data_IF_537789849872
#
_entry.id   IF_537789849872
#
_cell.length_a   1.000
_cell.length_b   1.000
_cell.length_c   1.000
_cell.angle_alpha   90.00
_cell.angle_beta   90.00
_cell.angle_gamma   90.00
#
_symmetry.space_group_name_H-M   'P 1'
#
loop_
_entity.id
_entity.type
_entity.pdbx_description
1 polymer ?
#
# COMPACT_ATOMS: atom_id res chain seq x y z
N UNK A 1 22.45 22.06 15.87
CA UNK A 1 21.45 20.53 15.58
C UNK A 1 22.26 19.81 14.95
N UNK A 2 22.30 18.35 14.98
CA UNK A 2 22.69 17.61 13.44
C UNK A 2 21.85 17.85 12.34
N UNK A 3 21.97 17.56 11.12
CA UNK A 3 21.92 18.18 9.86
C UNK A 3 20.57 16.88 9.97
N UNK A 4 19.65 17.02 9.44
CA UNK A 4 18.29 15.80 9.56
C UNK A 4 18.77 14.83 8.15
N UNK A 5 19.36 15.48 7.61
CA UNK A 5 19.95 14.57 6.18
C UNK A 5 21.09 13.57 6.66
N UNK A 6 21.56 13.96 7.17
CA UNK A 6 22.88 13.08 7.88
C UNK A 6 22.80 12.48 8.98
N UNK A 7 21.20 12.69 9.65
CA UNK A 7 20.71 11.45 10.66
C UNK A 7 19.90 10.59 9.53
N UNK A 8 19.00 11.07 8.58
CA UNK A 8 18.12 9.82 7.55
C UNK A 8 19.64 8.88 7.05
N UNK A 9 20.69 9.20 6.65
CA UNK A 9 21.61 8.41 6.28
C UNK A 9 22.64 7.46 7.22
N UNK A 10 22.65 8.08 8.10
CA UNK A 10 22.95 7.28 9.43
C UNK A 10 21.94 6.27 9.45
N UNK A 11 20.68 6.17 9.20
CA UNK A 11 20.10 5.30 9.85
C UNK A 11 19.45 4.67 8.71
N UNK A 12 19.86 4.65 7.93
CA UNK A 12 19.54 3.59 6.07
C UNK A 12 20.81 3.17 6.62
N UNK A 13 22.43 3.45 6.58
CA UNK A 13 23.19 3.10 6.48
C UNK A 13 23.37 1.91 7.78
N UNK A 14 22.49 2.30 8.66
CA UNK A 14 22.30 1.32 9.82
C UNK A 14 21.53 0.19 9.81
N UNK A 15 20.88 0.31 8.95
CA UNK A 15 19.00 -0.76 8.75
C UNK A 15 19.86 -1.32 7.32
N UNK A 16 20.75 -1.18 6.89
CA UNK A 16 20.68 -2.35 5.59
C UNK A 16 22.31 -3.03 5.18
N UNK A 17 22.55 -3.99 5.01
CA UNK A 17 24.06 -4.54 4.84
C UNK A 17 24.65 -3.82 3.70
N UNK A 18 25.65 -3.95 3.67
CA UNK A 18 26.08 -3.66 2.03
C UNK A 18 25.87 -3.71 1.04
N UNK A 19 25.65 -5.39 0.82
CA UNK A 19 24.88 -5.87 -0.15
C UNK A 19 23.63 -5.46 -0.17
N UNK A 20 22.58 -5.57 0.41
CA UNK A 20 21.33 -4.79 0.67
C UNK A 20 21.36 -3.49 -0.09
N UNK A 21 22.02 -2.21 0.35
CA UNK A 21 22.07 -1.33 -0.48
C UNK A 21 23.01 -1.21 -1.80
N UNK A 22 23.69 -2.16 -2.19
CA UNK A 22 23.87 -2.24 -3.39
C UNK A 22 22.71 -2.56 -4.28
N UNK A 23 21.82 -3.80 -3.95
CA UNK A 23 20.64 -4.40 -4.77
C UNK A 23 19.44 -3.47 -4.87
N UNK A 24 19.37 -2.29 -3.44
CA UNK A 24 18.40 -1.75 -3.72
C UNK A 24 18.36 -0.36 -4.62
N UNK A 25 20.20 0.01 -4.51
CA UNK A 25 20.40 1.35 -5.71
C UNK A 25 20.58 0.50 -7.35
N UNK A 26 20.69 -0.92 -7.25
CA UNK A 26 20.17 -1.64 -8.72
C UNK A 26 19.61 -1.40 -8.71
N UNK A 27 18.19 -1.70 -8.12
CA UNK A 27 16.73 -1.87 -8.42
C UNK A 27 16.44 -0.80 -8.45
N UNK A 28 16.84 0.56 -8.14
CA UNK A 28 15.91 1.74 -8.05
C UNK A 28 16.74 2.40 -9.04
N UNK A 29 17.71 2.21 -9.85
CA UNK A 29 18.32 3.43 -10.83
C UNK A 29 19.08 2.56 -11.89
N UNK A 30 18.96 0.98 -11.64
CA UNK A 30 19.88 0.17 -13.01
C UNK A 30 21.28 0.39 -12.83
N UNK A 31 21.51 0.65 -12.22
CA UNK A 31 22.79 1.40 -12.25
C UNK A 31 23.43 0.35 -10.66
N UNK A 32 24.73 -0.45 -11.39
CA UNK A 32 25.64 -0.74 -10.24
C UNK A 32 26.25 0.28 -9.29
N UNK A 33 25.75 0.26 -7.93
CA UNK A 33 26.67 1.33 -6.83
C UNK A 33 28.20 1.12 -7.03
N UNK A 34 28.80 0.18 -7.32
CA UNK A 34 30.14 0.81 -8.03
C UNK A 34 30.96 1.85 -8.97
N UNK A 35 29.62 2.43 -9.49
CA UNK A 35 30.00 3.08 -10.46
C UNK A 35 29.57 4.67 -9.88
N UNK A 36 29.22 4.42 -8.68
CA UNK A 36 28.70 5.80 -8.26
C UNK A 36 29.49 6.20 -6.43
N UNK A 37 30.32 5.22 -5.69
CA UNK A 37 30.72 5.15 -4.90
C UNK A 37 32.01 4.53 -5.19
N UNK A 38 32.61 4.72 -3.76
CA UNK A 38 34.05 3.81 -3.64
C UNK A 38 33.49 2.04 -2.94
N UNK A 39 34.25 1.99 -3.53
CA UNK A 39 34.04 -0.17 -2.22
C UNK A 39 34.04 0.51 -1.01
N UNK A 40 34.76 0.95 -0.68
CA UNK A 40 35.75 1.37 0.84
C UNK A 40 34.84 2.34 1.65
N UNK A 41 34.05 2.81 0.66
CA UNK A 41 32.80 3.85 1.68
C UNK A 41 32.43 3.42 2.72
N UNK A 42 32.07 4.00 3.82
CA UNK A 42 30.91 3.24 4.96
C UNK A 42 29.81 3.69 4.35
N UNK A 43 28.22 2.48 4.69
CA UNK A 43 27.62 2.23 3.84
C UNK A 43 26.54 3.93 4.25
N UNK A 44 26.96 3.99 5.69
CA UNK A 44 26.21 5.93 5.58
C UNK A 44 26.48 6.79 4.17
N UNK A 45 28.24 6.71 3.93
CA UNK A 45 28.60 7.83 2.82
C UNK A 45 28.02 6.91 1.27
N UNK A 46 28.12 5.76 1.34
CA UNK A 46 27.53 5.29 -0.01
C UNK A 46 25.84 5.84 0.12
N UNK A 47 25.26 5.79 0.90
CA UNK A 47 23.62 5.89 0.29
C UNK A 47 23.54 7.65 0.43
N UNK A 48 24.50 8.39 1.60
CA UNK A 48 24.85 9.78 0.88
C UNK A 48 25.19 10.55 -0.39
N UNK A 49 26.09 9.91 -1.03
CA UNK A 49 26.45 9.79 -2.22
C UNK A 49 25.24 9.37 -3.43
N UNK A 50 25.03 8.43 -3.58
CA UNK A 50 23.85 7.44 -4.37
C UNK A 50 22.28 8.76 -4.06
N UNK A 51 22.16 9.16 -2.94
CA UNK A 51 20.94 10.44 -2.65
C UNK A 51 20.97 11.59 -2.98
N UNK A 52 22.46 12.10 -3.59
CA UNK A 52 22.63 13.27 -4.11
C UNK A 52 22.98 13.23 -5.41
N UNK A 53 23.56 12.19 -5.75
CA UNK A 53 23.44 11.95 -7.39
C UNK A 53 22.10 11.75 -7.44
N UNK A 54 21.42 11.07 -6.95
CA UNK A 54 19.67 10.81 -7.81
C UNK A 54 18.90 12.65 -7.26
N UNK A 55 19.38 13.24 -6.55
CA UNK A 55 18.92 14.60 -5.92
C UNK A 55 19.06 15.52 -7.16
N UNK A 56 20.25 15.50 -7.59
CA UNK A 56 20.88 16.07 -8.59
C UNK A 56 19.72 15.84 -9.93
N UNK A 57 19.22 15.16 -10.41
CA UNK A 57 18.49 14.77 -11.50
C UNK A 57 17.25 14.39 -11.01
N UNK A 58 16.44 15.03 -9.45
CA UNK A 58 15.35 14.62 -9.86
C UNK A 58 14.68 13.82 -9.49
N UNK A 59 15.26 12.47 -8.89
CA UNK A 59 14.99 10.50 -8.90
C UNK A 59 15.28 10.34 -7.61
N UNK A 60 15.29 10.87 -6.44
CA UNK A 60 15.88 10.90 -5.12
C UNK A 60 15.13 9.82 -4.31
N UNK A 61 13.76 10.16 -5.12
CA UNK A 61 12.03 9.00 -4.61
C UNK A 61 12.43 7.88 -4.73
N UNK A 62 13.10 7.52 -6.07
CA UNK A 62 13.19 6.43 -6.39
C UNK A 62 13.98 5.24 -5.25
N UNK A 63 15.29 5.79 -4.97
CA UNK A 63 15.57 5.42 -3.70
C UNK A 63 15.48 4.98 -2.52
N UNK A 64 14.75 6.32 -2.12
CA UNK A 64 13.99 6.46 -0.64
C UNK A 64 12.73 5.84 -0.30
N UNK A 65 12.01 5.77 -1.36
CA UNK A 65 10.88 4.79 -1.45
C UNK A 65 10.98 3.75 -1.10
N UNK A 66 11.98 2.94 -1.71
CA UNK A 66 12.38 1.71 -1.53
C UNK A 66 13.06 1.21 -0.43
N UNK A 67 13.65 2.32 0.05
CA UNK A 67 14.60 1.67 1.40
C UNK A 67 13.48 2.08 2.64
N UNK A 68 12.25 2.79 2.66
CA UNK A 68 11.52 2.97 3.15
C UNK A 68 10.56 1.62 3.09
N UNK A 69 10.39 1.05 2.06
CA UNK A 69 9.30 -0.04 1.74
C UNK A 69 10.03 -1.09 2.55
N UNK A 70 11.44 -1.35 2.17
CA UNK A 70 12.29 -2.69 2.33
C UNK A 70 12.90 -2.47 4.20
N UNK A 71 12.81 -1.54 4.81
CA UNK A 71 13.36 -1.08 5.91
C UNK A 71 12.74 -1.76 7.43
N UNK A 72 13.59 -3.54 7.77
CA UNK A 72 12.81 -4.23 8.66
C UNK A 72 13.25 -3.21 9.97
N UNK A 73 13.73 -2.30 10.53
CA UNK A 73 13.76 -1.44 11.78
C UNK A 73 12.85 -0.38 10.98
N UNK A 74 11.80 -0.52 10.68
CA UNK A 74 11.06 0.07 9.91
C UNK A 74 10.17 1.95 10.04
N UNK A 75 10.00 1.71 11.62
CA UNK A 75 9.16 2.94 11.81
C UNK A 75 10.52 4.29 12.12
N UNK A 76 11.13 3.93 12.81
CA UNK A 76 12.79 4.92 12.94
C UNK A 76 13.46 5.69 11.81
N UNK A 77 13.52 4.56 10.63
CA UNK A 77 14.36 4.75 9.28
C UNK A 77 13.31 5.67 8.56
N UNK A 78 11.83 5.82 8.57
CA UNK A 78 11.17 6.23 7.67
C UNK A 78 10.90 7.48 8.26
N UNK A 79 10.59 7.58 9.56
CA UNK A 79 10.36 8.78 10.37
C UNK A 79 11.55 9.46 10.06
N UNK A 80 12.89 9.28 10.14
CA UNK A 80 13.95 10.14 9.79
C UNK A 80 14.53 10.58 8.47
N UNK A 81 13.59 9.81 7.38
CA UNK A 81 13.82 9.91 5.85
C UNK A 81 12.34 10.89 5.47
N UNK A 82 11.09 11.22 6.19
CA UNK A 82 10.10 11.59 6.35
C UNK A 82 11.04 13.18 6.23
N UNK A 83 11.22 13.22 7.51
CA UNK A 83 12.11 14.52 8.43
C UNK A 83 12.90 15.23 7.70
N UNK A 84 13.74 14.14 6.89
CA UNK A 84 14.64 14.79 6.07
C UNK A 84 14.20 15.13 4.22
N UNK A 85 13.94 14.26 4.35
CA UNK A 85 13.25 14.61 2.94
C UNK A 85 11.80 14.61 2.66
N UNK A 86 10.96 15.86 3.45
CA UNK A 86 9.55 15.60 3.08
C UNK A 86 9.06 16.22 1.56
N UNK A 87 9.32 17.33 1.24
CA UNK A 87 9.42 17.42 -0.73
C UNK A 87 9.75 16.23 -1.36
N UNK A 88 10.40 15.45 -0.98
CA UNK A 88 10.37 14.31 -2.21
C UNK A 88 9.16 13.27 -1.86
N UNK A 89 8.70 13.27 -0.72
CA UNK A 89 7.69 12.27 -0.49
C UNK A 89 6.33 12.44 -0.48
N UNK A 90 5.95 14.03 -0.25
CA UNK A 90 4.69 15.01 -0.72
C UNK A 90 4.53 14.58 -2.07
N UNK A 91 2.96 14.65 -1.89
CA UNK A 91 2.66 14.78 -3.46
C UNK A 91 2.67 13.94 -4.41
N UNK A 92 2.48 12.55 -3.48
CA UNK A 92 2.82 11.13 -5.12
C UNK A 92 2.34 11.58 -6.15
N UNK A 93 2.55 11.32 -7.23
CA UNK A 93 1.80 11.28 -8.73
C UNK A 93 0.82 10.39 -9.31
N UNK A 94 0.37 10.54 -9.38
CA UNK A 94 -0.50 9.25 -10.02
C UNK A 94 0.06 8.65 -11.16
N UNK A 95 0.26 6.82 -10.71
CA UNK A 95 0.46 6.21 -10.74
C UNK A 95 0.18 6.16 -13.15
N UNK A 96 -1.38 6.16 -13.04
CA UNK A 96 -1.71 6.54 -14.25
C UNK A 96 -0.98 7.72 -15.36
N UNK A 97 -0.31 8.51 -15.42
CA UNK A 97 0.24 9.15 -15.89
C UNK A 97 1.38 8.53 -15.87
N UNK A 98 2.14 8.10 -15.34
CA UNK A 98 3.26 6.66 -15.77
C UNK A 98 2.68 5.78 -16.79
N UNK A 99 1.95 5.55 -16.10
CA UNK A 99 1.40 4.28 -17.46
C UNK A 99 1.20 4.66 -18.70
N UNK A 100 0.29 6.24 -18.53
CA UNK A 100 -0.32 6.24 -19.70
C UNK A 100 1.30 6.58 -21.06
N UNK A 101 2.77 7.03 -19.98
CA UNK A 101 3.89 7.50 -21.00
C UNK A 101 4.56 6.15 -21.43
N UNK A 102 3.91 4.56 -20.50
CA UNK A 102 4.63 3.51 -20.74
C UNK A 102 4.01 3.05 -22.05
N UNK A 103 2.58 2.94 -22.07
CA UNK A 103 1.72 2.39 -22.74
C UNK A 103 2.24 3.21 -24.32
N UNK A 104 2.68 4.22 -24.07
CA UNK A 104 2.42 4.90 -25.60
C UNK A 104 4.02 4.65 -26.10
N UNK A 105 4.91 4.19 -25.65
CA UNK A 105 6.21 3.89 -25.65
C UNK A 105 5.88 2.00 -26.28
N UNK A 106 5.66 1.56 -25.07
CA UNK A 106 5.28 -0.12 -25.60
C UNK A 106 4.17 -0.25 -27.11
N UNK A 107 3.32 0.71 -27.41
CA UNK A 107 2.81 0.66 -28.40
C UNK A 107 3.73 0.94 -29.50
N UNK A 108 4.29 1.79 -29.67
CA UNK A 108 5.15 2.00 -30.80
C UNK A 108 5.98 0.85 -31.10
N UNK A 109 6.52 -0.06 -29.64
CA UNK A 109 7.34 -0.71 -30.09
C UNK A 109 7.30 -2.53 -30.33
N UNK A 110 6.01 -2.21 -30.09
CA UNK A 110 4.80 -3.26 -30.42
C UNK A 110 3.67 -3.09 -31.68
N UNK A 111 4.23 -2.30 -32.62
CA UNK A 111 3.20 -1.61 -33.62
C UNK A 111 3.58 -2.73 -34.87
N UNK A 112 5.39 -2.84 -34.82
CA UNK A 112 6.05 -3.74 -35.44
C UNK A 112 6.28 -5.28 -34.60
N UNK A 113 5.97 -6.53 -36.04
CA UNK A 113 6.26 -7.55 -34.89
C UNK A 113 7.92 -7.58 -34.49
N UNK A 114 8.27 -8.24 -33.73
CA UNK A 114 9.98 -7.92 -32.92
C UNK A 114 10.24 -9.04 -33.73
N UNK A 115 11.66 -7.73 -34.54
CA UNK A 115 13.24 -8.43 -34.75
C UNK A 115 13.38 -10.00 -34.19
N UNK A 116 13.24 -10.92 -35.39
CA UNK A 116 14.08 -12.42 -35.02
C UNK A 116 15.28 -12.77 -33.37
N UNK A 117 15.81 -11.32 -33.73
CA UNK A 117 16.92 -10.99 -32.56
C UNK A 117 16.13 -10.79 -31.31
N UNK A 118 15.49 -9.86 -31.68
CA UNK A 118 15.11 -9.31 -30.31
C UNK A 118 13.98 -10.97 -29.25
N UNK A 119 13.06 -11.22 -30.60
CA UNK A 119 12.77 -12.63 -29.80
C UNK A 119 13.64 -13.42 -29.31
N UNK A 120 14.44 -13.98 -29.72
CA UNK A 120 15.40 -14.88 -29.07
C UNK A 120 16.17 -14.64 -27.95
N UNK A 121 17.06 -13.16 -27.84
CA UNK A 121 17.19 -12.36 -26.73
C UNK A 121 16.31 -12.77 -25.83
N UNK A 122 15.03 -12.20 -25.77
CA UNK A 122 14.20 -11.98 -24.59
C UNK A 122 13.04 -13.48 -24.45
N UNK A 123 13.62 -14.42 -25.06
CA UNK A 123 13.05 -15.49 -24.42
C UNK A 123 13.43 -16.77 -23.23
N UNK A 124 14.68 -15.85 -22.57
CA UNK A 124 15.19 -15.96 -21.24
C UNK A 124 14.17 -15.86 -20.45
N UNK A 125 13.63 -14.47 -20.72
CA UNK A 125 12.51 -13.41 -19.59
C UNK A 125 11.06 -13.60 -19.69
N UNK A 126 10.88 -14.85 -20.76
CA UNK A 126 9.11 -15.12 -21.05
C UNK A 126 8.83 -15.55 -19.47
N UNK A 127 9.12 -16.05 -18.64
CA UNK A 127 8.60 -16.29 -16.97
C UNK A 127 8.60 -15.03 -16.36
N UNK A 128 9.42 -14.18 -16.94
CA UNK A 128 8.87 -12.59 -15.99
C UNK A 128 8.00 -12.09 -16.71
N UNK A 129 7.54 -12.13 -17.96
CA UNK A 129 7.10 -11.42 -18.76
C UNK A 129 5.41 -12.44 -18.33
N UNK A 130 5.49 -13.75 -18.31
CA UNK A 130 4.40 -14.24 -17.80
C UNK A 130 3.38 -14.19 -16.78
N UNK A 131 4.78 -13.84 -15.63
CA UNK A 131 4.48 -13.34 -14.19
C UNK A 131 4.08 -12.12 -13.95
N UNK A 132 4.34 -11.17 -14.71
CA UNK A 132 3.90 -9.51 -14.72
C UNK A 132 2.06 -9.23 -14.87
N UNK A 133 1.72 -10.24 -15.76
CA UNK A 133 0.20 -9.69 -16.04
C UNK A 133 -0.38 -10.27 -14.61
N UNK A 134 -0.11 -11.69 -13.95
CA UNK A 134 -0.51 -12.45 -13.03
C UNK A 134 -0.53 -11.14 -11.65
N UNK A 135 0.59 -11.11 -11.47
CA UNK A 135 1.04 -10.14 -10.30
C UNK A 135 0.10 -8.54 -10.42
N UNK A 136 0.12 -8.13 -11.51
CA UNK A 136 -0.57 -6.62 -11.54
C UNK A 136 -2.52 -7.16 -11.36
N UNK A 137 -2.97 -8.33 -11.68
CA UNK A 137 -4.30 -8.60 -12.53
C UNK A 137 -5.02 -8.86 -10.40
N UNK A 138 -3.89 -9.44 -9.72
CA UNK A 138 -3.90 -10.16 -8.24
C UNK A 138 -4.10 -8.88 -6.97
N UNK A 139 -2.67 -7.87 -7.67
CA UNK A 139 -2.99 -6.25 -7.29
C UNK A 139 -4.29 -5.44 -7.04
N UNK A 140 -4.57 -5.67 -8.15
CA UNK A 140 -6.21 -4.66 -8.39
C UNK A 140 -7.34 -5.61 -8.12
N UNK A 141 -7.38 -7.33 -7.76
CA UNK A 141 -8.35 -8.00 -7.42
C UNK A 141 -8.11 -7.94 -5.93
N UNK A 142 -7.08 -8.01 -5.33
CA UNK A 142 -7.02 -7.98 -3.99
C UNK A 142 -7.22 -6.74 -3.34
N UNK A 143 -6.69 -5.53 -3.95
CA UNK A 143 -7.56 -4.16 -3.45
C UNK A 143 -8.78 -3.48 -3.54
N UNK A 144 -9.30 -4.19 -4.35
CA UNK A 144 -10.65 -4.06 -4.79
C UNK A 144 -11.62 -4.73 -3.64
N UNK A 145 -10.78 -5.93 -3.50
CA UNK A 145 -11.62 -6.76 -1.87
C UNK A 145 -11.49 -6.15 -0.75
N UNK A 146 -9.79 -5.80 -0.58
CA UNK A 146 -10.03 -4.51 0.26
C UNK A 146 -10.50 -3.25 0.93
N UNK A 147 -11.01 -3.02 -0.37
CA UNK A 147 -12.05 -1.94 -0.24
C UNK A 147 -12.77 -1.91 0.25
N UNK A 148 -13.98 -3.29 -0.02
CA UNK A 148 -15.14 -3.50 0.05
C UNK A 148 -15.32 -3.78 1.45
N UNK A 149 -13.99 -4.31 2.08
CA UNK A 149 -14.06 -4.67 3.23
C UNK A 149 -13.52 -3.12 4.00
N UNK A 150 -12.85 -2.49 3.99
CA UNK A 150 -12.48 -1.53 4.67
C UNK A 150 -14.06 -0.93 4.98
N UNK A 151 -14.66 -0.28 3.81
CA UNK A 151 -15.96 0.48 3.55
C UNK A 151 -17.04 -0.67 4.54
N UNK A 152 -16.95 -2.03 5.03
CA UNK A 152 -17.59 -2.38 5.59
C UNK A 152 -17.32 -2.03 6.85
N UNK A 153 -16.08 -2.01 7.45
CA UNK A 153 -15.28 -2.00 9.24
C UNK A 153 -16.14 -0.22 9.27
N UNK A 154 -15.77 0.38 8.35
CA UNK A 154 -16.19 1.66 8.93
C UNK A 154 -17.76 1.52 9.11
N UNK A 155 -18.67 1.06 8.13
CA UNK A 155 -19.89 1.14 8.72
C UNK A 155 -19.84 0.46 10.15
N UNK A 156 -19.18 -0.73 10.37
CA UNK A 156 -19.43 -1.46 11.39
C UNK A 156 -18.89 -0.41 12.86
N UNK A 157 -17.64 0.51 12.51
CA UNK A 157 -17.53 1.21 13.69
C UNK A 157 -18.35 2.58 13.69
N UNK A 158 -19.09 2.76 12.76
CA UNK A 158 -20.17 3.85 13.41
C UNK A 158 -21.16 3.07 13.81
N UNK A 159 -21.65 1.79 13.79
CA UNK A 159 -22.83 0.85 14.17
C UNK A 159 -22.81 0.70 15.60
N UNK A 160 -21.14 0.40 15.87
CA UNK A 160 -20.63 -0.16 17.50
C UNK A 160 -20.74 1.44 18.18
N UNK A 161 -20.31 2.79 17.66
CA UNK A 161 -20.75 4.08 18.25
C UNK A 161 -22.03 4.61 18.73
N UNK A 162 -22.98 4.50 17.67
CA UNK A 162 -24.49 4.17 17.98
C UNK A 162 -24.68 3.16 19.10
N UNK A 163 -24.13 1.93 18.87
CA UNK A 163 -25.13 1.01 19.94
C UNK A 163 -24.27 1.45 21.63
N UNK A 164 -22.90 2.28 21.43
CA UNK A 164 -22.44 2.22 22.55
C UNK A 164 -23.47 3.88 23.02
N UNK A 165 -23.12 4.81 22.43
CA UNK A 165 -23.98 6.12 22.82
C UNK A 165 -25.25 5.99 22.41
N UNK A 166 -26.11 5.88 23.06
CA UNK A 166 -27.20 5.70 22.61
C UNK A 166 -28.60 7.30 22.51
N UNK A 167 -27.72 8.06 22.85
CA UNK A 167 -27.76 9.52 23.13
C UNK A 167 -28.61 9.99 22.03
N UNK A 168 -29.83 10.58 21.77
CA UNK A 168 -30.44 11.13 20.82
C UNK A 168 -31.28 10.69 19.53
N UNK A 169 -31.92 9.66 20.08
CA UNK A 169 -32.53 8.98 19.35
C UNK A 169 -32.10 8.40 17.74
N UNK A 170 -30.60 8.64 17.39
CA UNK A 170 -30.08 7.87 16.20
C UNK A 170 -30.11 6.39 16.62
N UNK A 171 -30.74 5.33 16.13
CA UNK A 171 -30.89 4.27 15.98
C UNK A 171 -29.67 3.35 15.06
N UNK A 172 -28.88 2.67 15.59
CA UNK A 172 -27.91 2.29 14.70
C UNK A 172 -28.42 1.35 13.47
N UNK A 173 -28.18 1.49 12.05
CA UNK A 173 -28.71 1.07 10.88
C UNK A 173 -28.20 -0.85 10.46
N UNK A 174 -28.81 -1.80 11.58
CA UNK A 174 -28.11 -2.96 10.66
C UNK A 174 -28.64 -3.41 9.84
N UNK A 175 -29.84 -3.05 9.38
CA UNK A 175 -29.88 -3.95 7.83
C UNK A 175 -29.36 -3.30 6.77
N UNK A 176 -28.69 -1.95 6.77
CA UNK A 176 -28.01 -1.35 5.89
C UNK A 176 -26.21 -2.08 6.21
N UNK A 177 -25.99 -2.12 7.48
CA UNK A 177 -24.67 -2.95 7.67
C UNK A 177 -24.77 -4.89 6.81
N UNK A 178 -26.30 -5.05 7.14
CA UNK A 178 -26.02 -6.50 6.48
C UNK A 178 -26.33 -6.65 4.79
N UNK A 179 -27.02 -5.10 4.40
CA UNK A 179 -27.47 -5.04 2.75
C UNK A 179 -25.76 -4.61 2.20
N UNK A 180 -24.66 -4.06 2.91
CA UNK A 180 -23.19 -4.18 3.02
C UNK A 180 -22.78 -5.25 2.83
N UNK A 181 -23.06 -5.95 4.00
CA UNK A 181 -22.09 -7.46 3.76
C UNK A 181 -22.57 -8.23 2.21
N UNK A 182 -23.55 -8.26 2.08
CA UNK A 182 -23.91 -9.08 1.07
C UNK A 182 -23.57 -8.46 -0.26
N UNK A 183 -23.33 -7.26 -0.43
CA UNK A 183 -22.71 -6.40 -1.59
C UNK A 183 -21.40 -7.03 -1.65
N UNK A 184 -20.71 -7.38 -0.36
CA UNK A 184 -19.12 -7.48 -0.53
C UNK A 184 -18.68 -8.71 -0.59
N UNK A 185 -20.12 -10.26 -0.56
CA UNK A 185 -19.88 -11.11 -0.85
C UNK A 185 -20.16 -11.47 -2.16
N UNK A 186 -21.16 -10.37 -2.77
CA UNK A 186 -21.60 -10.84 -3.97
C UNK A 186 -19.96 -10.24 -5.04
N UNK A 187 -19.97 -9.69 -4.43
CA UNK A 187 -18.55 -8.94 -5.28
C UNK A 187 -17.34 -9.80 -5.35
N UNK A 188 -16.86 -11.04 -4.09
CA UNK A 188 -15.81 -11.48 -4.62
C UNK A 188 -15.92 -12.71 -5.42
N UNK A 189 -17.08 -13.34 -5.78
CA UNK A 189 -17.08 -14.28 -7.30
C UNK A 189 -16.39 -13.51 -8.54
N UNK A 190 -17.19 -12.45 -8.51
CA UNK A 190 -16.40 -11.26 -9.98
C UNK A 190 -15.04 -11.22 -9.97
N UNK A 191 -15.11 -10.78 -8.46
CA UNK A 191 -12.95 -10.43 -8.22
C UNK A 191 -12.21 -11.80 -8.13
N UNK A 192 -12.53 -12.90 -8.03
CA UNK A 192 -11.93 -14.02 -7.46
C UNK A 192 -11.63 -14.71 -9.49
N UNK A 193 -13.13 -14.14 -9.69
CA UNK A 193 -12.76 -14.95 -11.57
C UNK A 193 -11.59 -14.58 -12.54
N UNK A 194 -10.82 -13.16 -11.80
CA UNK A 194 -9.70 -12.45 -12.19
C UNK A 194 -8.80 -13.14 -11.86
N UNK A 195 -8.79 -14.08 -11.02
CA UNK A 195 -7.18 -14.81 -10.45
C UNK A 195 -6.91 -16.13 -10.90
N UNK A 196 -5.91 -16.44 -11.26
CA UNK A 196 -5.76 -18.07 -11.79
C UNK A 196 -5.02 -18.33 -10.30
N UNK A 197 -5.72 -18.27 -9.24
CA UNK A 197 -5.23 -18.95 -7.75
C UNK A 197 -5.80 -20.01 -7.80
N UNK A 198 -4.90 -21.21 -7.17
CA UNK A 198 -4.80 -22.44 -6.10
C UNK A 198 -5.48 -21.86 -5.00
N UNK A 199 -5.19 -20.66 -4.42
CA UNK A 199 -5.77 -20.60 -2.86
C UNK A 199 -6.24 -18.96 -3.06
N UNK A 200 -7.89 -18.70 -2.93
CA UNK A 200 -7.97 -17.54 -2.99
C UNK A 200 -8.01 -16.58 -1.78
N UNK A 201 -7.95 -15.06 -1.78
CA UNK A 201 -7.92 -14.28 -0.82
C UNK A 201 -8.40 -13.93 0.29
N UNK A 202 -9.95 -14.89 0.02
CA UNK A 202 -11.15 -15.12 0.89
C UNK A 202 -11.13 -16.34 0.98
N UNK A 203 -11.64 -17.64 1.92
CA UNK A 203 -11.86 -18.61 2.18
C UNK A 203 -13.75 -18.69 1.86
N UNK A 204 -13.86 -19.89 1.30
CA UNK A 204 -15.65 -19.87 1.39
C UNK A 204 -15.98 -20.07 2.65
N UNK A 205 -15.12 -20.71 3.86
CA UNK A 205 -16.00 -20.75 5.19
C UNK A 205 -15.78 -19.35 5.86
N UNK A 206 -15.12 -18.10 5.34
CA UNK A 206 -15.07 -16.80 5.61
C UNK A 206 -16.67 -16.53 5.12
N UNK A 207 -16.66 -16.34 3.92
CA UNK A 207 -17.65 -16.30 2.96
C UNK A 207 -18.95 -16.39 3.95
N UNK A 208 -19.59 -17.89 4.13
CA UNK A 208 -20.46 -18.55 4.88
C UNK A 208 -20.84 -17.53 6.43
N UNK A 209 -19.47 -17.13 7.02
CA UNK A 209 -19.38 -16.75 8.22
C UNK A 209 -20.15 -14.81 8.22
N UNK A 210 -19.90 -14.27 7.02
CA UNK A 210 -20.38 -13.03 6.57
C UNK A 210 -21.60 -13.31 6.49
N UNK A 211 -21.86 -14.43 5.72
CA UNK A 211 -23.54 -14.76 5.46
C UNK A 211 -23.98 -14.79 6.54
N UNK A 212 -23.51 -15.44 7.43
CA UNK A 212 -24.14 -15.65 9.03
C UNK A 212 -24.67 -14.58 9.89
N UNK A 213 -23.58 -13.88 10.11
CA UNK A 213 -23.33 -12.47 10.78
C UNK A 213 -24.59 -11.21 9.74
N UNK A 214 -24.85 -11.19 8.27
CA UNK A 214 -25.39 -10.42 7.84
C UNK A 214 -26.99 -11.14 8.16
N UNK A 215 -27.18 -12.36 8.33
CA UNK A 215 -28.63 -13.10 9.00
C UNK A 215 -28.84 -12.63 10.17
N UNK A 216 -27.93 -12.44 11.18
CA UNK A 216 -27.99 -12.35 12.75
C UNK A 216 -28.28 -10.73 12.93
N UNK A 217 -27.25 -9.83 12.21
CA UNK A 217 -28.23 -8.55 12.35
C UNK A 217 -29.21 -8.03 11.93
N UNK A 218 -29.44 -8.85 10.85
CA UNK A 218 -31.37 -8.62 10.30
C UNK A 218 -32.26 -9.19 11.33
N UNK A 219 -31.75 -9.85 11.92
CA UNK A 219 -32.91 -10.69 13.21
C UNK A 219 -32.56 -9.74 14.66
N UNK A 220 -31.41 -8.99 15.08
CA UNK A 220 -31.05 -8.29 15.81
C UNK A 220 -31.41 -6.68 15.34
N UNK A 221 -32.42 -6.32 14.56
CA UNK A 221 -32.84 -4.93 13.63
C UNK A 221 -34.02 -4.56 14.70
N UNK A 222 -34.96 -5.56 15.33
CA UNK A 222 -36.06 -4.91 15.98
C UNK A 222 -35.34 -4.81 17.75
N UNK A 223 -34.53 -5.50 17.88
CA UNK A 223 -34.15 -5.87 19.53
C UNK A 223 -32.08 -4.98 19.14
N UNK A 224 -31.69 -3.65 19.11
CA UNK A 224 -30.14 -3.94 18.53
C UNK A 224 -29.16 -3.93 19.88
N UNK A 225 -29.79 -3.71 20.69
CA UNK A 225 -28.54 -4.63 22.07
C UNK A 225 -28.15 -6.16 21.63
N UNK A 226 -28.69 -6.59 21.20
CA UNK A 226 -28.49 -7.92 20.71
C UNK A 226 -27.83 -8.02 19.93
N UNK A 227 -27.24 -6.67 18.87
CA UNK A 227 -26.31 -6.94 17.65
C UNK A 227 -25.07 -6.45 17.97
N UNK A 228 -24.48 -6.27 19.57
CA UNK A 228 -23.38 -5.60 20.11
C UNK A 228 -22.08 -6.69 19.96
N UNK A 229 -21.93 -8.26 20.00
CA UNK A 229 -21.22 -9.38 19.81
C UNK A 229 -21.10 -9.72 18.55
N UNK A 230 -22.77 -9.20 17.95
CA UNK A 230 -22.49 -10.31 16.19
C UNK A 230 -21.34 -8.45 15.65
N UNK A 231 -21.53 -7.53 16.35
CA UNK A 231 -20.61 -6.41 14.94
C UNK A 231 -19.60 -6.24 16.05
N UNK A 232 -19.01 -6.56 17.12
CA UNK A 232 -17.77 -6.80 17.76
C UNK A 232 -16.94 -8.38 17.12
N UNK A 233 -17.62 -9.26 16.53
CA UNK A 233 -17.24 -10.04 16.18
C UNK A 233 -16.93 -10.50 14.49
N UNK A 234 -17.97 -9.89 13.70
CA UNK A 234 -17.87 -9.30 12.39
C UNK A 234 -16.56 -8.15 12.38
N UNK A 235 -16.21 -7.21 13.05
CA UNK A 235 -15.37 -6.33 12.88
C UNK A 235 -14.00 -7.09 13.19
N UNK A 236 -13.65 -8.02 14.09
CA UNK A 236 -12.40 -9.24 14.62
C UNK A 236 -12.33 -9.77 13.06
N UNK A 237 -13.59 -10.11 12.52
CA UNK A 237 -13.17 -11.13 11.03
C UNK A 237 -12.39 -10.32 9.92
N UNK A 238 -13.37 -8.67 9.88
CA UNK A 238 -12.92 -8.16 8.49
C UNK A 238 -11.56 -7.49 8.86
N UNK A 239 -11.56 -6.85 10.04
CA UNK A 239 -9.77 -6.69 10.31
C UNK A 239 -8.99 -7.56 10.09
N UNK A 240 -9.10 -8.80 10.19
CA UNK A 240 -8.34 -9.77 10.09
C UNK A 240 -7.88 -10.04 8.40
N UNK A 241 -9.27 -9.86 7.93
CA UNK A 241 -9.37 -10.36 6.46
C UNK A 241 -8.24 -9.39 5.89
N UNK A 242 -8.51 -7.90 6.45
CA UNK A 242 -7.88 -7.00 5.73
C UNK A 242 -6.63 -6.60 6.38
N UNK A 243 -6.35 -7.30 7.57
CA UNK A 243 -4.76 -7.53 7.46
C UNK A 243 -3.91 -8.57 6.57
N UNK A 244 -4.46 -9.73 5.96
CA UNK A 244 -4.17 -11.00 5.31
C UNK A 244 -4.14 -10.51 3.78
N UNK A 245 -5.00 -9.08 3.33
CA UNK A 245 -5.02 -8.87 2.26
C UNK A 245 -3.96 -8.08 1.88
N UNK A 246 -3.71 -7.11 2.91
CA UNK A 246 -2.79 -5.91 3.09
C UNK A 246 -1.35 -6.85 3.28
N UNK A 247 -1.00 -7.70 3.75
CA UNK A 247 0.14 -8.60 3.36
C UNK A 247 0.36 -9.28 2.09
N UNK A 248 -0.73 -9.93 1.53
CA UNK A 248 -0.49 -10.58 0.03
C UNK A 248 -0.50 -9.14 -0.73
N UNK A 249 -1.07 -8.10 -0.53
CA UNK A 249 -1.13 -7.12 -1.51
C UNK A 249 0.46 -6.78 -1.37
N UNK A 250 1.33 -6.57 -0.07
CA UNK A 250 2.76 -5.94 0.28
C UNK A 250 3.83 -6.83 -0.33
N UNK A 251 3.17 -8.08 -0.27
CA UNK A 251 3.94 -9.18 -1.20
C UNK A 251 4.45 -9.30 -2.10
N UNK A 252 3.34 -8.96 -2.81
CA UNK A 252 2.87 -9.11 -4.23
C UNK A 252 3.61 -7.72 -4.75
N UNK A 253 3.56 -6.13 -4.58
CA UNK A 253 4.30 -5.20 -4.61
C UNK A 253 5.47 -4.84 -4.55
N UNK A 254 6.14 -6.14 -3.58
CA UNK A 254 7.62 -6.13 -3.26
C UNK A 254 8.84 -7.14 -4.84
N UNK A 255 7.50 -7.73 -4.89
CA UNK A 255 7.63 -9.29 -5.87
C UNK A 255 7.72 -8.82 -6.96
N UNK A 256 7.22 -7.72 -7.27
CA UNK A 256 6.78 -7.05 -8.22
C UNK A 256 8.11 -6.11 -9.40
N UNK A 257 8.66 -6.98 -10.40
CA UNK A 257 9.58 -6.42 -10.81
C UNK A 257 9.28 -6.59 -12.47
N UNK A 258 9.76 -5.29 -13.27
CA UNK A 258 9.61 -5.17 -14.33
C UNK A 258 11.35 -4.99 -14.64
N UNK A 259 12.45 -5.90 -14.32
CA UNK A 259 13.46 -5.49 -14.80
C UNK A 259 13.60 -6.31 -16.44
N UNK A 260 13.21 -6.93 -16.24
CA UNK A 260 12.84 -8.11 -18.07
C UNK A 260 12.67 -6.38 -18.89
N UNK A 261 11.49 -5.58 -18.56
CA UNK A 261 11.21 -4.24 -19.88
C UNK A 261 12.54 -3.75 -19.68
N UNK A 262 13.30 -3.11 -18.22
CA UNK A 262 13.73 -2.21 -18.21
C UNK A 262 15.37 -2.20 -18.40
N UNK A 263 16.01 -3.47 -17.73
CA UNK A 263 17.16 -4.02 -17.50
C UNK A 263 17.72 -4.72 -18.74
N UNK A 264 17.00 -6.30 -18.99
CA UNK A 264 16.95 -7.15 -19.46
C UNK A 264 16.68 -7.02 -21.53
N UNK A 265 15.99 -6.03 -21.42
CA UNK A 265 15.50 -5.84 -22.80
C UNK A 265 16.38 -4.96 -23.93
N UNK A 266 17.19 -4.34 -22.91
CA UNK A 266 18.25 -2.85 -23.64
C UNK A 266 19.52 -3.29 -23.30
N UNK A 267 19.98 -4.17 -22.11
CA UNK A 267 21.44 -4.62 -22.33
C UNK A 267 21.41 -5.54 -23.36
N UNK A 268 20.52 -6.35 -23.72
CA UNK A 268 20.29 -7.22 -25.11
C UNK A 268 20.01 -6.64 -26.37
N UNK A 269 19.92 -4.89 -26.26
CA UNK A 269 19.53 -4.66 -27.56
C UNK A 269 20.31 -2.90 -28.05
N UNK A 270 21.86 -3.07 -27.96
CA UNK A 270 22.46 -2.11 -28.19
C UNK A 270 22.06 -1.13 -28.60
N UNK A 271 21.36 -0.99 -30.17
CA UNK A 271 20.67 -0.13 -30.28
C UNK A 271 19.47 0.98 -30.05
N UNK A 272 18.96 0.30 -29.00
CA UNK A 272 17.26 0.71 -28.40
C UNK A 272 18.11 1.33 -27.13
N UNK A 273 19.20 0.68 -26.67
CA UNK A 273 18.98 1.48 -25.00
C UNK A 273 19.66 2.71 -25.18
N UNK A 274 19.85 3.54 -26.39
CA UNK A 274 20.70 4.58 -26.53
C UNK A 274 19.40 5.44 -27.72
N UNK A 275 18.22 4.70 -27.61
CA UNK A 275 17.47 5.36 -28.26
C UNK A 275 16.63 6.54 -26.65
N UNK A 276 16.32 7.76 -27.12
CA UNK A 276 15.33 9.03 -26.03
C UNK A 276 14.49 7.96 -25.61
N UNK A 277 13.49 7.35 -26.37
CA UNK A 277 12.12 6.96 -26.40
C UNK A 277 12.39 5.81 -25.30
N UNK A 278 13.16 5.28 -25.94
CA UNK A 278 13.75 4.07 -24.43
C UNK A 278 13.52 4.09 -22.76
N UNK A 279 14.68 5.68 -22.86
CA UNK A 279 15.24 5.68 -21.62
C UNK A 279 13.99 6.62 -21.05
N UNK A 280 13.05 7.39 -21.87
CA UNK A 280 11.72 7.60 -21.50
C UNK A 280 10.71 6.46 -21.01
N UNK A 281 10.98 5.28 -21.47
CA UNK A 281 10.33 4.05 -20.88
C UNK A 281 10.86 3.77 -19.79
N UNK A 282 11.98 3.32 -19.61
CA UNK A 282 12.76 3.15 -18.42
C UNK A 282 12.66 3.75 -17.11
N UNK A 283 12.11 5.67 -17.67
CA UNK A 283 11.68 6.47 -16.67
C UNK A 283 10.86 6.35 -15.96
N UNK A 284 9.42 5.59 -16.95
CA UNK A 284 8.35 6.08 -16.47
C UNK A 284 7.99 4.72 -15.68
N UNK A 285 8.62 3.33 -16.28
CA UNK A 285 8.38 2.18 -15.13
C UNK A 285 8.95 2.41 -14.05
N UNK A 286 10.08 2.83 -13.87
CA UNK A 286 10.58 3.32 -12.31
C UNK A 286 9.96 4.64 -11.65
N UNK A 287 9.48 5.43 -12.42
CA UNK A 287 8.54 6.16 -11.66
C UNK A 287 6.92 5.20 -11.13
N UNK A 288 6.67 4.45 -11.72
CA UNK A 288 5.17 3.47 -12.04
C UNK A 288 5.68 3.05 -10.43
N UNK A 289 6.96 2.41 -10.82
CA UNK A 289 7.06 1.51 -9.22
C UNK A 289 7.72 2.27 -8.16
N UNK A 290 8.11 3.38 -8.12
CA UNK A 290 8.19 4.02 -6.66
C UNK A 290 6.85 4.47 -6.46
N UNK A 291 6.19 4.49 -7.40
CA UNK A 291 4.36 4.95 -7.20
C UNK A 291 3.76 4.33 -6.24
N UNK A 292 4.21 2.91 -7.07
CA UNK A 292 3.33 1.67 -6.42
C UNK A 292 3.98 1.51 -5.00
N UNK A 293 4.89 1.20 -5.00
CA UNK A 293 5.30 1.55 -3.30
C UNK A 293 4.88 2.31 -2.10
N UNK A 294 5.23 2.96 -2.93
CA UNK A 294 4.73 4.67 -1.80
C UNK A 294 3.08 4.36 -1.29
N UNK A 295 2.54 4.44 -2.88
CA UNK A 295 1.36 3.72 -2.66
C UNK A 295 0.75 2.39 -1.73
N UNK A 296 1.50 1.76 -1.77
CA UNK A 296 1.13 0.22 -0.87
C UNK A 296 2.00 0.52 0.68
N UNK A 297 3.10 1.19 0.98
CA UNK A 297 3.27 1.36 2.13
C UNK A 297 2.33 2.08 2.74
N UNK A 298 2.31 3.42 2.21
CA UNK A 298 1.27 4.73 2.81
C UNK A 298 -0.14 3.64 3.48
N UNK A 299 -0.60 2.85 2.44
CA UNK A 299 -2.17 2.36 2.90
C UNK A 299 -1.90 1.51 4.08
N UNK A 300 -0.79 0.63 4.01
CA UNK A 300 -0.86 -0.29 5.05
C UNK A 300 -0.19 0.91 6.28
N UNK A 301 0.04 1.91 6.25
CA UNK A 301 0.16 2.49 7.72
C UNK A 301 -1.13 2.81 8.02
N UNK A 302 -1.87 3.31 7.28
CA UNK A 302 -2.90 3.41 7.17
C UNK A 302 -3.76 2.47 7.84
N UNK A 303 -4.03 0.91 7.64
CA UNK A 303 -4.27 -0.14 8.17
C UNK A 303 -4.14 -0.26 9.58
N UNK A 304 -2.62 -0.02 9.71
CA UNK A 304 -1.66 -0.13 11.15
C UNK A 304 -1.96 0.64 12.40
N UNK A 305 -2.91 2.15 11.56
CA UNK A 305 -3.07 3.15 12.48
C UNK A 305 -4.92 3.06 13.22
N UNK A 306 -5.45 2.08 11.98
CA UNK A 306 -6.56 1.54 11.92
C UNK A 306 -6.68 0.77 13.05
N UNK A 307 -5.58 -0.18 13.31
CA UNK A 307 -5.53 -1.63 14.12
C UNK A 307 -5.21 -1.02 15.08
N UNK A 308 -4.47 0.19 15.51
CA UNK A 308 -4.05 0.17 16.95
C UNK A 308 -5.16 1.43 17.16
N UNK A 309 -6.19 2.02 16.75
CA UNK A 309 -6.93 2.88 17.03
C UNK A 309 -8.57 1.93 17.60
N UNK A 310 -8.52 0.79 17.06
CA UNK A 310 -9.23 -0.29 17.41
C UNK A 310 -8.81 -1.18 18.68
N UNK A 311 -7.33 -0.90 19.57
CA UNK A 311 -6.61 -1.22 20.59
C UNK A 311 -7.39 -0.40 21.76
N UNK A 312 -7.13 0.66 21.35
CA UNK A 312 -7.44 1.94 22.26
C UNK A 312 -9.03 2.16 22.39
N UNK A 313 -10.22 1.73 21.50
CA UNK A 313 -11.10 1.30 21.77
C UNK A 313 -11.84 0.44 22.93
N UNK A 314 -11.12 -0.50 22.88
CA UNK A 314 -11.12 -1.35 24.04
C UNK A 314 -10.83 -0.95 25.60
N UNK A 315 -10.36 0.14 25.76
CA UNK A 315 -9.83 0.70 27.43
C UNK A 315 -11.61 1.22 27.75
N UNK A 316 -12.16 1.74 26.49
CA UNK A 316 -12.74 2.14 27.08
C UNK A 316 -14.26 1.30 27.77
N UNK A 317 -14.05 -0.26 27.68
CA UNK A 317 -15.06 -1.10 27.62
C UNK A 317 -15.13 -1.80 29.13
N UNK A 318 -13.45 -1.72 29.16
CA UNK A 318 -12.82 -1.82 30.47
C UNK A 318 -11.79 -1.14 31.19
N UNK A 319 -12.57 0.14 31.86
CA UNK A 319 -12.04 0.93 32.24
C UNK A 319 -10.65 0.72 33.60
N UNK A 320 -9.00 0.73 33.05
CA UNK A 320 -8.52 0.71 33.92
C UNK A 320 -7.79 1.90 33.93
N UNK A 321 -6.41 2.57 34.98
CA UNK A 321 -5.72 3.68 35.10
C UNK A 321 -5.28 3.99 33.51
N UNK A 322 -5.64 5.31 33.62
CA UNK A 322 -5.22 5.93 32.52
C UNK A 322 -3.83 5.87 31.67
N UNK A 323 -2.80 5.68 32.77
CA UNK A 323 -1.53 4.88 32.31
C UNK A 323 -0.97 3.83 31.21
N UNK A 324 -2.41 3.29 31.64
CA UNK A 324 -2.39 1.95 30.63
C UNK A 324 -2.57 2.16 28.61
N UNK A 325 -3.77 3.31 28.36
CA UNK A 325 -3.58 3.79 27.34
C UNK A 325 -2.75 4.89 26.77
N UNK A 326 -1.31 5.44 27.68
CA UNK A 326 -0.82 6.79 27.30
C UNK A 326 -0.22 5.80 25.99
N UNK A 327 0.49 5.27 26.29
CA UNK A 327 1.85 4.60 25.18
C UNK A 327 0.72 3.92 23.77
N UNK A 328 -0.12 3.09 24.01
CA UNK A 328 -0.69 2.57 22.77
C UNK A 328 -1.00 3.82 21.75
N UNK A 329 -1.63 5.42 23.06
CA UNK A 329 -2.32 6.30 21.88
C UNK A 329 -1.03 7.64 21.22
N UNK A 330 -0.42 7.03 22.53
CA UNK A 330 1.29 7.76 21.71
C UNK A 330 1.98 6.84 20.46
N UNK A 331 1.41 5.93 20.58
CA UNK A 331 1.45 5.34 19.57
C UNK A 331 1.13 5.54 18.22
N UNK A 332 -0.53 5.64 18.05
CA UNK A 332 -1.57 5.63 17.05
C UNK A 332 -0.76 7.07 16.79
N UNK A 333 -0.82 8.35 17.53
CA UNK A 333 -0.57 10.06 17.30
C UNK A 333 0.61 9.67 16.45
N UNK A 334 1.80 9.21 16.69
CA UNK A 334 2.93 9.38 16.14
C UNK A 334 2.90 8.90 14.78
N UNK A 335 2.00 7.90 14.79
CA UNK A 335 1.64 7.66 12.67
C UNK A 335 1.04 8.17 12.60
N UNK A 336 -0.07 9.06 12.83
CA UNK A 336 -1.36 10.18 12.15
C UNK A 336 -0.37 11.21 11.84
N UNK A 337 0.48 11.65 12.69
CA UNK A 337 1.23 12.68 12.51
C UNK A 337 1.99 12.68 11.63
N UNK A 338 3.04 11.14 10.98
CA UNK A 338 3.68 10.93 10.26
C UNK A 338 3.29 10.90 9.02
N UNK A 339 1.96 10.44 8.71
CA UNK A 339 0.68 10.33 7.56
C UNK A 339 0.62 11.97 7.35
N UNK A 340 0.27 12.51 8.46
CA UNK A 340 -0.18 13.70 8.09
C UNK A 340 0.91 15.01 7.64
N UNK A 341 2.19 14.53 8.30
CA UNK A 341 3.72 15.43 7.33
C UNK A 341 3.32 14.80 5.95
N UNK A 342 3.02 13.49 5.16
CA UNK A 342 3.39 13.01 4.14
C UNK A 342 2.25 14.49 3.63
N UNK A 343 1.07 14.59 3.79
CA UNK A 343 0.26 15.39 3.02
C UNK A 343 -0.33 16.68 3.34
N UNK A 344 0.54 18.11 3.73
CA UNK A 344 0.81 18.99 4.32
C UNK A 344 -0.32 19.79 4.15
N UNK A 345 -0.67 19.53 2.35
CA UNK A 345 -2.04 20.67 1.80
C UNK A 345 -2.96 20.14 2.18
N UNK A 346 -3.04 19.48 2.78
CA UNK A 346 -4.57 18.14 2.98
C UNK A 346 -5.07 19.07 4.15
N UNK A 347 -6.27 19.93 4.57
CA UNK A 347 -6.75 20.34 5.24
C UNK A 347 -6.96 19.57 6.80
N UNK A 348 -7.21 18.29 6.30
CA UNK A 348 -7.30 16.86 7.29
C UNK A 348 -6.22 16.87 8.23
N UNK A 349 -4.83 17.63 7.90
CA UNK A 349 -3.38 17.38 8.84
C UNK A 349 -3.46 18.23 9.73
N UNK A 350 -4.36 19.16 9.62
CA UNK A 350 -4.59 20.23 10.80
C UNK A 350 -5.57 19.90 12.05
N UNK A 351 -6.68 19.26 11.10
CA UNK A 351 -7.61 18.52 12.17
C UNK A 351 -6.69 17.44 12.57
N UNK A 352 -6.51 16.28 12.34
CA UNK A 352 -6.06 15.30 12.82
C UNK A 352 -5.23 15.85 14.11
N UNK A 353 -4.39 17.04 14.05
CA UNK A 353 -3.70 17.55 14.96
C UNK A 353 -4.46 18.48 15.99
N UNK A 354 -5.26 18.66 16.12
CA UNK A 354 -6.29 19.67 16.71
C UNK A 354 -7.14 18.87 17.85
N UNK A 355 -7.86 17.49 16.95
CA UNK A 355 -8.36 16.32 17.57
C UNK A 355 -7.23 15.72 18.73
N UNK A 356 -5.97 15.35 17.93
CA UNK A 356 -5.00 14.67 19.31
C UNK A 356 -4.97 15.62 20.08
N UNK A 357 -4.76 17.02 20.04
CA UNK A 357 -4.33 17.78 21.11
C UNK A 357 -5.35 17.87 22.04
N UNK A 358 -6.57 17.61 21.71
CA UNK A 358 -7.57 17.33 22.37
C UNK A 358 -7.39 16.61 23.70
N UNK A 359 -7.60 15.28 22.96
CA UNK A 359 -7.58 13.94 23.22
C UNK A 359 -6.39 14.11 24.75
N UNK A 360 -5.27 14.29 24.10
CA UNK A 360 -3.72 14.57 24.94
C UNK A 360 -4.11 15.61 26.34
N UNK A 361 -5.03 16.90 26.07
CA UNK A 361 -5.00 17.70 27.22
C UNK A 361 -6.08 16.56 28.16
N UNK A 362 -6.99 15.80 27.85
CA UNK A 362 -8.18 15.04 28.30
C UNK A 362 -7.45 14.15 29.06
N UNK A 363 -6.48 13.45 28.33
CA UNK A 363 -5.57 12.43 29.66
C UNK A 363 -4.40 12.67 30.40
N UNK A 364 -4.24 14.07 30.24
CA UNK A 364 -3.09 14.93 31.21
C UNK A 364 -3.79 15.31 32.18
N UNK A 365 -5.36 15.63 32.36
CA UNK A 365 -6.39 16.04 33.07
C UNK A 365 -6.85 15.07 34.01
N UNK A 366 -7.45 13.73 33.55
CA UNK A 366 -8.60 12.94 33.97
C UNK A 366 -7.76 11.69 34.52
N UNK A 367 -8.16 11.56 36.01
CA UNK A 367 -7.67 9.84 36.43
C UNK A 367 -8.06 8.70 36.12
N UNK A 368 -9.14 8.69 35.03
CA UNK A 368 -10.38 8.04 34.73
C UNK A 368 -10.68 8.18 33.42
N UNK A 369 -10.97 7.36 32.67
CA UNK A 369 -11.33 7.78 30.77
C UNK A 369 -12.97 8.05 31.15
N UNK A 370 -13.65 9.18 31.08
CA UNK A 370 -14.81 9.04 31.01
C UNK A 370 -15.44 9.31 29.96
N UNK A 371 -17.07 9.17 30.03
CA UNK A 371 -17.78 9.38 28.60
C UNK A 371 -17.14 11.18 27.58
N UNK A 372 -16.31 11.19 28.10
CA UNK A 372 -16.10 12.66 27.32
C UNK A 372 -15.24 12.36 26.49
N UNK A 373 -13.93 11.75 27.09
CA UNK A 373 -12.81 11.39 26.22
C UNK A 373 -13.21 10.24 25.38
N UNK A 374 -14.14 9.36 25.55
CA UNK A 374 -14.70 8.63 25.09
C UNK A 374 -15.06 9.09 23.65
N UNK A 375 -15.90 10.13 24.05
CA UNK A 375 -17.05 10.93 22.69
C UNK A 375 -15.75 11.51 21.85
N UNK A 376 -14.83 12.65 22.13
CA UNK A 376 -13.65 13.17 21.26
C UNK A 376 -12.98 11.97 20.70
N UNK A 377 -11.97 10.38 21.47
CA UNK A 377 -11.78 9.65 20.80
C UNK A 377 -12.85 9.26 19.49
N UNK A 378 -14.04 9.07 19.99
CA UNK A 378 -15.34 8.26 18.66
C UNK A 378 -15.13 9.65 17.42
N UNK A 379 -15.17 11.15 17.71
CA UNK A 379 -15.13 12.19 17.12
C UNK A 379 -13.89 11.82 15.85
N UNK A 380 -12.85 11.81 16.15
CA UNK A 380 -11.32 11.73 16.21
C UNK A 380 -11.13 10.55 15.05
N UNK A 381 -11.83 9.27 15.48
CA UNK A 381 -11.72 7.86 14.63
C UNK A 381 -13.11 8.04 13.71
N UNK A 382 -13.44 8.69 13.42
CA UNK A 382 -15.30 8.59 12.70
C UNK A 382 -14.70 9.93 11.35
N UNK A 383 -13.36 11.17 12.02
CA UNK A 383 -13.19 11.65 10.96
C UNK A 383 -11.84 11.13 10.17
N UNK A 384 -11.10 10.38 10.72
CA UNK A 384 -9.94 9.59 10.13
C UNK A 384 -10.71 8.88 9.02
N UNK A 385 -11.97 8.09 9.13
CA UNK A 385 -12.61 7.56 8.16
C UNK A 385 -12.12 8.38 6.45
N UNK A 386 -12.77 9.58 6.24
CA UNK A 386 -12.41 10.46 5.11
C UNK A 386 -11.01 9.87 3.91
N UNK A 387 -10.39 10.46 5.24
CA UNK A 387 -8.35 10.52 4.48
C UNK A 387 -8.07 9.12 4.18
N UNK A 388 -8.63 8.45 4.85
CA UNK A 388 -7.89 7.14 4.81
C UNK A 388 -8.99 6.17 3.43
N UNK A 389 -10.02 6.48 3.21
CA UNK A 389 -10.62 5.96 2.22
C UNK A 389 -10.12 6.40 0.79
N UNK A 390 -9.91 8.12 1.05
CA UNK A 390 -9.49 8.40 -0.22
C UNK A 390 -7.88 8.20 -1.00
N UNK A 391 -7.13 7.73 0.22
CA UNK A 391 -6.01 7.20 -0.15
C UNK A 391 -5.93 5.46 -0.62
N UNK A 392 -7.42 5.19 -0.01
CA UNK A 392 -7.58 3.86 -0.61
C UNK A 392 -8.15 3.40 -1.75
N UNK A 393 -9.12 4.63 -2.38
CA UNK A 393 -9.83 4.61 -3.73
C UNK A 393 -8.35 5.51 -4.74
N UNK A 394 -7.22 5.94 -4.23
CA UNK A 394 -6.34 6.52 -4.85
C UNK A 394 -5.65 5.40 -5.23
N UNK A 395 -4.51 4.31 -4.29
CA UNK A 395 -4.23 3.55 -4.27
C UNK A 395 -4.85 2.11 -5.65
N UNK A 396 -6.27 1.92 -5.53
CA UNK A 396 -7.30 1.48 -6.04
C UNK A 396 -6.79 1.87 -7.80
N UNK A 397 -7.45 3.15 -8.07
CA UNK A 397 -6.81 3.35 -9.27
C UNK A 397 -5.82 3.61 -9.64
N UNK A 398 -4.70 3.49 -9.17
CA UNK A 398 -3.10 3.21 -9.08
C UNK A 398 -2.55 1.59 -9.58
N UNK A 399 -3.64 1.08 -9.53
CA UNK A 399 -3.54 -0.68 -9.59
C UNK A 399 -4.39 -0.97 -10.56
N UNK A 400 -5.26 -0.28 -10.71
CA UNK A 400 -6.36 -0.11 -11.64
C UNK A 400 -5.54 0.41 -12.78
N UNK A 401 -4.58 1.29 -12.64
CA UNK A 401 -3.71 1.83 -14.32
C UNK A 401 -2.66 0.99 -14.36
N UNK A 402 -2.18 0.55 -13.46
CA UNK A 402 -1.22 -0.32 -13.69
C UNK A 402 -2.03 -1.94 -14.65
N UNK A 403 -3.06 -2.35 -13.94
CA UNK A 403 -3.91 -3.11 -15.02
C UNK A 403 -3.74 -2.92 -16.61
N UNK A 404 -4.15 -1.81 -17.03
CA UNK A 404 -3.57 -1.19 -18.53
C UNK A 404 -2.37 -2.03 -19.44
N UNK A 405 -1.18 -2.41 -18.22
CA UNK A 405 0.15 -3.23 -19.18
C UNK A 405 -0.16 -4.76 -19.12
N UNK A 406 -1.05 -5.03 -18.84
CA UNK A 406 -1.22 -6.32 -19.02
C UNK A 406 -1.46 -6.70 -20.84
N UNK A 407 -2.14 -5.93 -21.54
CA UNK A 407 -2.20 -5.92 -22.78
C UNK A 407 -1.02 -6.26 -23.27
N UNK A 408 -0.27 -5.45 -23.72
CA UNK A 408 1.47 -5.08 -23.89
C UNK A 408 2.01 -6.38 -23.54
N UNK A 409 2.02 -6.86 -21.76
CA UNK A 409 3.11 -7.97 -21.75
C UNK A 409 2.12 -9.61 -22.68
N UNK A 410 1.03 -9.33 -22.52
CA UNK A 410 0.78 -10.32 -23.75
C UNK A 410 0.73 -10.79 -24.76
N UNK A 411 0.93 -9.57 -25.10
CA UNK A 411 1.09 -9.48 -26.80
C UNK A 411 2.57 -9.74 -27.01
N UNK A 412 3.28 -9.18 -25.81
CA UNK A 412 5.24 -9.65 -26.30
C UNK A 412 4.97 -11.36 -25.63
N UNK A 413 4.55 -11.83 -25.35
CA UNK A 413 3.93 -13.35 -24.36
C UNK A 413 3.66 -14.01 -26.24
N UNK A 414 2.65 -13.48 -26.60
CA UNK A 414 2.33 -14.20 -28.02
C UNK A 414 3.48 -14.12 -28.75
N UNK A 415 3.96 -13.10 -28.92
CA UNK A 415 5.40 -13.25 -29.77
C UNK A 415 6.85 -13.95 -29.44
N UNK A 416 6.64 -13.73 -28.31
CA UNK A 416 7.89 -14.95 -28.21
C UNK A 416 7.13 -16.58 -28.42
N UNK A 417 5.81 -16.66 -28.52
CA UNK A 417 5.35 -18.00 -28.52
C UNK A 417 5.18 -18.39 -29.44
N UNK A 418 5.11 -17.90 -30.66
CA UNK A 418 4.67 -17.64 -32.04
C UNK A 418 6.02 -18.30 -33.07
N UNK A 419 7.53 -18.46 -32.33
CA UNK A 419 8.67 -19.08 -32.91
C UNK A 419 8.90 -20.56 -33.38
N UNK A 420 8.62 -21.17 -34.53
CA UNK A 420 8.64 -22.36 -35.08
C UNK A 420 8.89 -23.82 -34.23
N UNK A 421 10.31 -23.31 -33.36
CA UNK A 421 11.47 -23.65 -32.47
C UNK A 421 10.98 -24.44 -31.47
N UNK A 422 9.93 -23.72 -30.90
CA UNK A 422 9.13 -24.00 -29.13
C UNK A 422 8.16 -25.47 -29.44
N UNK A 423 7.82 -25.73 -30.31
CA UNK A 423 6.91 -26.91 -30.42
C UNK A 423 7.88 -28.15 -31.04
N UNK A 424 8.98 -28.36 -30.61
CA UNK A 424 9.72 -29.26 -30.75
C UNK A 424 10.75 -30.21 -29.53
N UNK A 425 10.71 -29.48 -28.63
CA UNK A 425 10.96 -30.11 -27.30
C UNK A 425 9.87 -30.81 -26.75
N UNK A 426 9.07 -31.86 -27.46
CA UNK A 426 8.03 -32.97 -26.70
C UNK A 426 8.39 -34.46 -27.64
N UNK A 427 9.43 -34.95 -27.25
CA UNK A 427 9.80 -36.49 -27.35
C UNK A 427 9.82 -37.07 -25.86
#
# INVERSE_FOLDING_TARGET
MPDKSDLAYSAIGAAFSDDDIKDLVKRSTGIPITDLVGERDPPKKKIEKVVEFLRDRGNQRWLLTRVMFHATAGDMVRQKIVDAFPETLIGLPKAGDHVTRALAYLSKVLSVPLPREVKYRLLPSRRSFARMPKCVIALFAYKTLQECLLRLLFTLNANEALLANRAEGVTPELRSVADHIDQAIEQVPQTLSLLDADSPPISEGELAKLEQFAASLRTSADAPENAVVVIENLQRLVRRSLSQLNNDIFKLVQDLSFDALTDELPSRLQHIQDSTEFQELVQAIRDVTATILARSLKSRMWQDAEANMALISKYFILPDDVTSIADDWLTVRERIDWLAALEPDEGWADEAKKYALEIDNEFCREKKLDDNVRLHFEAYRAWFRGPFLKIDDTTRMDFGSLYLLGGPFRQILNELSNDPRTSGDTV
#
